data_IF_244962122790
#
_entry.id   IF_244962122790
#
_cell.length_a   1.000
_cell.length_b   1.000
_cell.length_c   1.000
_cell.angle_alpha   90.00
_cell.angle_beta   90.00
_cell.angle_gamma   90.00
#
_symmetry.space_group_name_H-M   'P 1'
#
loop_
_entity.id
_entity.type
_entity.pdbx_description
1 polymer ?
#
# COMPACT_ATOMS: atom_id res chain seq x y z
N UNK A 1 -13.00 10.08 -4.96
CA UNK A 1 -12.71 9.71 -3.32
C UNK A 1 -12.03 8.35 -3.23
N UNK A 2 -11.82 7.69 -2.38
CA UNK A 2 -11.09 6.77 -2.18
C UNK A 2 -11.72 6.21 -0.84
N UNK A 3 -12.79 5.23 -0.64
CA UNK A 3 -13.31 5.06 0.40
C UNK A 3 -12.95 3.07 0.38
N UNK A 4 -13.23 2.31 1.61
CA UNK A 4 -12.72 1.08 2.00
C UNK A 4 -14.29 0.90 2.66
N UNK A 5 -14.82 -0.43 2.19
CA UNK A 5 -15.99 -0.91 2.53
C UNK A 5 -15.25 -2.36 2.78
N UNK A 6 -15.84 -2.75 4.42
CA UNK A 6 -15.13 -3.69 4.94
C UNK A 6 -16.33 -4.27 5.85
N UNK A 7 -16.83 -5.83 5.21
CA UNK A 7 -17.68 -6.78 6.20
C UNK A 7 -16.68 -8.12 6.26
N UNK A 8 -17.47 -9.01 7.03
CA UNK A 8 -16.61 -10.42 7.62
C UNK A 8 -17.61 -11.52 6.95
N UNK A 9 -18.21 -11.17 5.92
CA UNK A 9 -19.34 -11.88 4.82
C UNK A 9 -18.93 -11.12 3.38
N UNK A 10 -18.84 -12.09 2.86
CA UNK A 10 -18.25 -11.65 1.00
C UNK A 10 -19.94 -10.94 0.66
N UNK A 11 -21.17 -11.80 1.09
CA UNK A 11 -22.97 -11.78 0.77
C UNK A 11 -22.77 -10.28 1.34
N UNK A 12 -21.92 -9.63 2.94
CA UNK A 12 -22.81 -8.10 2.78
C UNK A 12 -21.69 -7.38 2.45
N UNK A 13 -20.38 -7.86 2.22
CA UNK A 13 -19.50 -7.09 1.23
C UNK A 13 -20.30 -6.72 0.03
N UNK A 14 -21.01 -7.19 -0.46
CA UNK A 14 -21.71 -7.06 -2.11
C UNK A 14 -22.91 -6.45 -1.76
N UNK A 15 -23.42 -6.38 -0.56
CA UNK A 15 -24.69 -5.68 -0.19
C UNK A 15 -24.62 -4.33 0.29
N UNK A 16 -23.37 -4.15 1.21
CA UNK A 16 -23.19 -2.51 1.32
C UNK A 16 -22.41 -2.09 0.24
N UNK A 17 -21.68 -2.92 -0.71
CA UNK A 17 -21.36 -2.45 -2.26
C UNK A 17 -22.38 -1.59 -3.16
N UNK A 18 -23.15 -2.36 -3.36
CA UNK A 18 -24.44 -2.12 -4.20
C UNK A 18 -25.52 -1.23 -3.44
N UNK A 19 -25.65 -1.09 -1.88
CA UNK A 19 -26.27 -0.27 -1.02
C UNK A 19 -25.39 1.60 -1.08
N UNK A 20 -24.31 1.17 -1.60
CA UNK A 20 -23.06 2.14 -1.29
C UNK A 20 -23.73 2.93 -3.01
N UNK A 21 -23.46 1.94 -4.23
CA UNK A 21 -24.20 2.51 -5.32
C UNK A 21 -25.03 3.29 -5.57
N UNK A 22 -26.65 2.62 -5.06
CA UNK A 22 -27.56 2.93 -5.13
C UNK A 22 -27.61 4.30 -4.68
N UNK A 23 -26.75 4.77 -3.33
CA UNK A 23 -27.22 5.90 -2.71
C UNK A 23 -26.31 7.15 -2.97
N UNK A 24 -25.24 6.48 -3.41
CA UNK A 24 -24.29 7.74 -4.66
C UNK A 24 -24.95 8.16 -5.97
N UNK A 25 -25.61 7.37 -6.63
CA UNK A 25 -26.10 7.82 -7.85
C UNK A 25 -27.26 8.48 -7.01
N UNK A 26 -27.86 7.92 -6.07
CA UNK A 26 -29.09 9.13 -5.90
C UNK A 26 -28.88 10.66 -5.66
N UNK A 27 -27.47 10.86 -5.33
CA UNK A 27 -26.92 12.33 -4.81
C UNK A 27 -26.15 12.68 -6.21
N UNK A 28 -26.26 11.92 -7.62
CA UNK A 28 -25.53 12.22 -8.39
C UNK A 28 -23.95 11.74 -8.95
N UNK A 29 -23.28 11.08 -8.13
CA UNK A 29 -22.38 10.17 -8.06
C UNK A 29 -22.36 9.00 -8.76
N UNK A 30 -21.12 8.50 -9.23
CA UNK A 30 -21.06 7.26 -9.66
C UNK A 30 -19.37 6.60 -9.21
N UNK A 31 -19.90 5.34 -9.20
CA UNK A 31 -18.66 4.79 -9.05
C UNK A 31 -18.02 4.40 -10.14
N UNK A 32 -16.47 4.02 -9.98
CA UNK A 32 -15.88 3.94 -10.59
C UNK A 32 -15.66 2.36 -11.47
N UNK A 33 -16.02 1.77 -11.95
CA UNK A 33 -15.95 0.09 -12.39
C UNK A 33 -14.64 -0.43 -12.52
N UNK A 34 -13.67 0.43 -13.51
CA UNK A 34 -12.32 0.29 -13.41
C UNK A 34 -11.71 0.20 -12.40
N UNK A 35 -11.88 0.66 -10.97
CA UNK A 35 -11.30 1.38 -10.17
C UNK A 35 -11.73 0.58 -9.05
N UNK A 36 -12.82 0.17 -9.12
CA UNK A 36 -13.52 -0.40 -8.02
C UNK A 36 -12.60 -2.33 -7.88
N UNK A 37 -12.14 -2.62 -6.78
CA UNK A 37 -11.85 -3.57 -6.90
C UNK A 37 -11.86 -4.20 -5.13
N UNK A 38 -11.74 -5.64 -5.09
CA UNK A 38 -12.15 -6.37 -3.85
C UNK A 38 -10.59 -7.30 -3.44
N UNK A 39 -10.38 -7.44 -1.86
CA UNK A 39 -9.72 -8.01 -1.83
C UNK A 39 -10.42 -8.93 -0.62
N UNK A 40 -10.18 -10.33 -0.40
CA UNK A 40 -10.44 -11.06 1.00
C UNK A 40 -9.49 -11.24 1.79
N UNK A 41 -9.64 -10.71 3.01
CA UNK A 41 -8.49 -11.14 4.01
C UNK A 41 -8.70 -12.39 4.56
N UNK A 42 -7.56 -13.15 4.18
CA UNK A 42 -7.73 -14.48 4.89
C UNK A 42 -7.35 -14.61 5.94
N UNK A 43 -7.75 -14.16 6.89
CA UNK A 43 -7.77 -14.28 8.41
C UNK A 43 -7.65 -15.81 9.00
N UNK A 44 -8.76 -15.97 8.37
CA UNK A 44 -10.02 -17.44 8.47
C UNK A 44 -9.69 -18.72 7.56
N UNK A 45 -9.23 -19.49 8.10
CA UNK A 45 -8.97 -20.97 7.22
C UNK A 45 -10.30 -21.42 6.32
N UNK A 46 -11.30 -20.87 6.36
CA UNK A 46 -12.14 -21.23 5.18
C UNK A 46 -12.50 -20.60 4.31
N UNK A 47 -12.12 -21.73 3.56
CA UNK A 47 -12.46 -21.42 2.05
C UNK A 47 -13.50 -21.49 1.71
N UNK A 48 -14.37 -20.30 1.67
CA UNK A 48 -15.44 -19.70 1.50
C UNK A 48 -15.70 -20.30 -0.27
N UNK A 49 -17.20 -20.27 -0.49
CA UNK A 49 -17.28 -21.13 -1.51
C UNK A 49 -17.24 -20.02 -2.68
N UNK A 50 -17.03 -20.46 -4.55
CA UNK A 50 -16.80 -19.24 -5.63
C UNK A 50 -17.50 -18.07 -5.97
N UNK A 51 -18.28 -17.86 -4.84
CA UNK A 51 -19.56 -16.93 -5.24
C UNK A 51 -18.87 -15.31 -6.10
N UNK A 52 -18.75 -14.71 -6.69
CA UNK A 52 -18.06 -13.51 -7.28
C UNK A 52 -19.03 -11.96 -6.74
N UNK A 53 -18.03 -10.95 -6.65
CA UNK A 53 -18.86 -9.86 -6.17
C UNK A 53 -18.75 -9.43 -7.58
N UNK A 54 -19.94 -8.74 -7.24
CA UNK A 54 -20.34 -8.02 -8.67
C UNK A 54 -21.17 -6.82 -8.51
N UNK A 55 -20.66 -5.47 -9.49
CA UNK A 55 -21.16 -4.41 -9.36
C UNK A 55 -22.03 -4.28 -10.26
N UNK A 56 -23.26 -4.06 -10.27
CA UNK A 56 -23.97 -4.25 -11.69
C UNK A 56 -24.04 -4.82 -12.60
N UNK A 57 -23.88 -6.14 -12.49
CA UNK A 57 -23.91 -7.25 -12.75
C UNK A 57 -22.19 -7.40 -13.34
N UNK A 58 -21.10 -6.47 -13.51
CA UNK A 58 -19.69 -6.47 -13.20
C UNK A 58 -19.00 -7.39 -12.69
N UNK A 59 -18.52 -8.52 -12.69
CA UNK A 59 -17.60 -9.48 -12.13
C UNK A 59 -16.10 -7.82 -11.53
N UNK A 60 -16.12 -7.66 -10.05
CA UNK A 60 -15.14 -6.77 -9.63
C UNK A 60 -13.96 -7.84 -9.63
N UNK A 61 -12.64 -7.20 -9.82
CA UNK A 61 -11.62 -7.84 -9.62
C UNK A 61 -11.08 -8.37 -8.68
N UNK A 62 -10.46 -9.17 -8.25
CA UNK A 62 -9.96 -9.79 -6.63
C UNK A 62 -8.53 -9.12 -6.87
N UNK A 63 -7.83 -8.91 -5.79
CA UNK A 63 -6.65 -8.82 -5.55
C UNK A 63 -6.25 -9.31 -4.14
N UNK A 64 -4.88 -9.64 -4.72
CA UNK A 64 -4.35 -10.44 -3.06
C UNK A 64 -3.68 -8.85 -2.35
N UNK A 65 -3.80 -7.77 -2.91
CA UNK A 65 -2.86 -6.30 -2.62
C UNK A 65 -3.00 -5.19 -2.79
N UNK A 66 -3.64 -4.31 -2.11
CA UNK A 66 -4.13 -3.00 -1.90
C UNK A 66 -3.63 -2.15 -1.76
N UNK A 67 -3.20 -0.96 -2.97
CA UNK A 67 -2.58 0.48 -2.44
C UNK A 67 -4.23 1.14 -1.44
N UNK A 68 -3.54 1.59 -0.33
CA UNK A 68 -4.70 2.30 -0.01
C UNK A 68 -3.87 3.96 0.81
N UNK A 69 -4.05 4.68 0.79
CA UNK A 69 -3.23 5.68 0.81
C UNK A 69 -1.75 6.09 0.97
N UNK A 70 -1.06 5.13 -0.09
CA UNK A 70 0.17 5.12 -0.36
C UNK A 70 0.54 3.79 0.20
N UNK A 71 -0.05 3.56 1.32
CA UNK A 71 0.07 1.85 2.41
C UNK A 71 -0.56 0.52 1.03
N UNK A 72 0.43 -0.55 1.23
CA UNK A 72 0.45 -1.70 0.61
C UNK A 72 -0.54 -2.64 1.75
N UNK A 73 -1.85 -3.20 1.21
CA UNK A 73 -2.54 -3.55 2.17
C UNK A 73 -2.40 -5.25 1.33
N UNK A 74 -2.07 -5.98 2.30
CA UNK A 74 -1.96 -7.88 1.55
C UNK A 74 -3.07 -8.41 2.66
N UNK A 75 -3.07 -9.64 1.51
CA UNK A 75 -5.00 -10.12 2.31
C UNK A 75 -4.51 -11.13 3.18
N UNK A 76 -3.20 -11.61 3.47
CA UNK A 76 -2.33 -12.36 4.72
C UNK A 76 -2.30 -11.25 6.19
N UNK A 77 -2.66 -10.15 6.05
CA UNK A 77 -2.71 -9.40 6.91
C UNK A 77 -0.74 -8.63 7.20
N UNK A 78 0.17 -9.34 6.17
CA UNK A 78 1.41 -9.03 6.72
C UNK A 78 1.92 -7.45 5.83
N UNK A 79 2.98 -7.30 6.63
CA UNK A 79 3.79 -5.80 6.11
C UNK A 79 4.64 -6.27 5.10
N UNK A 80 5.19 -6.95 3.95
CA UNK A 80 5.74 -7.63 3.57
C UNK A 80 6.47 -6.48 2.16
N UNK A 81 4.93 -6.57 1.71
CA UNK A 81 4.63 -6.15 0.30
C UNK A 81 4.59 -4.16 0.66
N UNK A 82 3.93 -4.00 1.64
CA UNK A 82 4.60 -2.28 2.11
C UNK A 82 5.69 -1.90 2.86
N UNK A 83 6.56 -3.07 3.34
CA UNK A 83 7.86 -2.65 3.90
C UNK A 83 8.68 -2.68 1.87
N UNK A 84 8.78 -3.76 1.12
CA UNK A 84 8.47 -3.43 -0.41
C UNK A 84 9.02 -2.32 -1.21
N UNK A 85 7.33 -2.01 -1.17
CA UNK A 85 7.06 -0.27 -1.46
C UNK A 85 8.02 0.64 -0.81
N UNK A 86 8.16 0.46 0.06
CA UNK A 86 8.99 1.53 0.92
C UNK A 86 9.98 1.89 0.68
N UNK A 87 10.81 0.16 0.64
CA UNK A 87 12.10 0.39 0.03
C UNK A 87 12.26 0.85 -1.59
N UNK A 88 11.51 0.46 -2.14
CA UNK A 88 11.48 0.69 -3.97
C UNK A 88 11.41 2.00 -3.94
N UNK A 89 9.96 3.25 -2.65
CA UNK A 89 10.06 4.44 -3.02
C UNK A 89 11.32 5.58 -2.04
N UNK A 90 12.09 4.53 -1.12
CA UNK A 90 13.71 5.23 -0.83
C UNK A 90 14.58 4.60 -2.05
N UNK A 91 14.61 3.83 -2.78
CA UNK A 91 15.33 3.84 -3.89
C UNK A 91 15.29 4.86 -4.93
N UNK A 92 14.07 4.97 -5.20
CA UNK A 92 13.69 6.25 -6.29
C UNK A 92 13.95 7.80 -5.67
N UNK A 93 13.61 7.58 -4.46
CA UNK A 93 14.13 8.56 -3.86
C UNK A 93 15.89 9.38 -3.65
N UNK A 94 16.35 7.92 -3.41
CA UNK A 94 17.73 8.15 -3.55
C UNK A 94 18.33 7.92 -5.16
N UNK A 95 18.02 7.29 -5.75
CA UNK A 95 18.62 7.47 -7.56
C UNK A 95 18.27 9.15 -8.09
N UNK A 96 16.99 9.75 -7.76
CA UNK A 96 16.77 11.60 -7.84
C UNK A 96 18.04 12.32 -7.00
N UNK A 97 18.48 11.80 -6.00
CA UNK A 97 19.89 12.47 -5.57
C UNK A 97 20.88 12.09 -5.72
N UNK A 98 21.29 11.31 -6.76
CA UNK A 98 22.83 10.51 -7.02
C UNK A 98 23.60 11.22 -7.23
N UNK A 99 23.34 12.54 -8.06
CA UNK A 99 23.93 13.19 -8.10
C UNK A 99 24.72 14.51 -7.16
N UNK A 100 23.79 14.33 -5.87
CA UNK A 100 24.96 15.01 -4.81
C UNK A 100 24.76 13.88 -3.81
N UNK A 101 24.09 12.66 -3.76
CA UNK A 101 25.20 11.78 -2.94
C UNK A 101 26.38 10.80 -3.39
N UNK A 102 26.08 10.94 -4.70
CA UNK A 102 27.24 9.89 -5.03
C UNK A 102 28.91 11.29 -5.63
N UNK A 103 28.22 12.42 -5.50
CA UNK A 103 29.51 13.38 -6.03
C UNK A 103 30.56 13.31 -4.95
N UNK A 104 31.78 12.91 -4.93
CA UNK A 104 32.99 13.10 -4.04
C UNK A 104 33.25 14.36 -3.68
N UNK A 105 32.75 15.81 -4.70
CA UNK A 105 33.10 17.09 -4.39
C UNK A 105 32.08 17.51 -3.35
N UNK A 106 31.11 16.63 -2.94
CA UNK A 106 29.79 17.35 -1.69
C UNK A 106 30.11 16.70 -0.35
N UNK A 107 30.17 17.62 -0.01
CA UNK A 107 30.50 17.58 1.83
C UNK A 107 29.97 16.33 2.46
N UNK A 108 30.24 15.83 3.17
CA UNK A 108 29.61 14.24 4.08
C UNK A 108 28.33 14.71 4.55
N UNK A 109 28.51 16.27 5.42
CA UNK A 109 27.09 16.36 6.34
C UNK A 109 26.13 16.97 5.67
N UNK A 110 26.01 17.14 4.35
CA UNK A 110 25.40 17.34 3.16
C UNK A 110 24.44 16.58 2.71
N UNK A 111 25.05 15.30 2.46
CA UNK A 111 24.36 13.94 2.45
C UNK A 111 23.76 13.44 3.12
N UNK A 112 24.22 13.69 4.37
CA UNK A 112 23.76 13.07 5.22
C UNK A 112 22.32 14.04 5.82
N UNK A 113 22.42 14.79 5.60
CA UNK A 113 20.98 15.89 5.45
C UNK A 113 20.14 15.44 4.64
N UNK A 114 20.30 15.61 2.89
CA UNK A 114 19.69 15.09 1.90
C UNK A 114 19.00 13.47 2.42
N UNK A 115 20.21 12.48 2.79
CA UNK A 115 19.41 11.14 3.07
C UNK A 115 18.29 11.40 4.10
N UNK A 116 18.71 12.31 5.32
CA UNK A 116 17.45 12.16 6.42
C UNK A 116 16.57 13.16 6.08
N UNK A 117 16.25 14.15 5.01
CA UNK A 117 15.33 14.43 4.25
C UNK A 117 14.71 13.81 3.24
N UNK A 118 15.42 13.29 2.47
CA UNK A 118 14.61 13.11 1.35
C UNK A 118 14.27 11.55 1.55
N UNK A 119 15.27 10.61 1.45
CA UNK A 119 15.42 9.10 1.43
C UNK A 119 14.60 8.56 2.30
N UNK A 120 14.89 8.94 3.93
CA UNK A 120 14.42 8.44 4.95
C UNK A 120 13.40 8.63 5.33
N UNK A 121 12.21 9.73 4.89
CA UNK A 121 11.11 9.60 5.29
C UNK A 121 9.77 9.01 4.33
N UNK A 122 10.73 8.49 2.96
CA UNK A 122 9.91 7.61 1.85
C UNK A 122 9.73 6.61 2.25
N UNK A 123 10.97 5.95 3.31
CA UNK A 123 11.47 4.63 3.71
C UNK A 123 10.38 4.45 4.54
N UNK A 124 10.66 5.29 5.58
CA UNK A 124 9.92 5.21 6.87
C UNK A 124 8.30 5.64 7.21
N UNK A 125 7.70 6.00 5.91
CA UNK A 125 6.82 6.17 6.38
C UNK A 125 5.41 5.05 6.52
N UNK A 126 4.57 5.16 7.67
CA UNK A 126 3.72 3.90 7.89
C UNK A 126 4.70 3.16 9.11
N UNK A 127 5.88 3.30 9.16
CA UNK A 127 6.80 2.27 9.78
C UNK A 127 5.72 2.13 11.23
N UNK A 128 5.42 3.22 11.48
CA UNK A 128 5.15 2.92 13.26
C UNK A 128 3.72 2.72 13.48
N UNK A 129 3.57 2.04 12.48
CA UNK A 129 2.23 1.14 12.31
C UNK A 129 2.57 -0.23 12.19
N UNK A 130 3.41 -1.25 11.63
CA UNK A 130 4.31 -2.32 11.49
C UNK A 130 4.35 -3.06 12.58
N UNK A 131 3.80 -4.23 12.47
CA UNK A 131 4.32 -5.23 13.27
C UNK A 131 5.69 -5.57 13.37
N UNK A 132 6.77 -4.87 13.11
CA UNK A 132 7.89 -4.66 12.43
C UNK A 132 9.06 -6.39 13.26
N UNK A 133 9.02 -7.26 12.66
CA UNK A 133 9.89 -8.19 13.05
C UNK A 133 11.58 -7.68 12.50
N UNK A 134 12.46 -8.75 13.31
CA UNK A 134 13.78 -8.18 12.58
C UNK A 134 14.20 -8.36 11.24
N UNK A 135 13.93 -9.52 10.47
CA UNK A 135 14.02 -9.04 8.97
C UNK A 135 13.65 -7.94 8.17
N UNK A 136 12.27 -7.28 8.56
CA UNK A 136 11.92 -5.85 8.11
C UNK A 136 12.74 -4.94 8.59
N UNK A 137 13.44 -4.67 9.53
CA UNK A 137 14.47 -3.78 10.38
C UNK A 137 15.75 -4.26 9.36
N UNK A 138 16.16 -5.26 9.40
CA UNK A 138 17.68 -5.89 8.59
C UNK A 138 17.69 -5.24 6.90
N UNK A 139 16.41 -5.33 6.32
CA UNK A 139 15.50 -5.04 4.89
C UNK A 139 15.71 -3.19 4.85
N UNK A 140 14.91 -2.64 5.45
CA UNK A 140 15.20 -1.29 5.71
C UNK A 140 17.15 -0.79 6.21
N UNK A 141 17.73 -1.87 7.19
CA UNK A 141 18.99 -0.97 7.80
C UNK A 141 19.81 -1.34 6.42
N UNK A 142 19.65 -2.36 5.32
CA UNK A 142 20.92 -2.22 4.29
C UNK A 142 21.06 -0.74 4.13
N UNK A 143 20.67 0.43 4.20
CA UNK A 143 20.35 1.72 3.58
C UNK A 143 21.30 2.61 4.40
N UNK A 144 21.77 2.11 5.42
CA UNK A 144 22.19 2.85 6.48
C UNK A 144 24.04 3.12 5.52
N UNK A 145 24.45 1.97 4.95
CA UNK A 145 25.37 1.80 4.33
C UNK A 145 25.55 2.81 2.73
N UNK A 146 24.62 2.73 2.11
CA UNK A 146 24.43 3.66 1.11
C UNK A 146 24.71 5.24 1.22
N UNK A 147 25.11 5.54 1.96
CA UNK A 147 25.77 7.33 2.12
C UNK A 147 27.30 7.38 1.76
N UNK A 148 27.99 7.22 0.90
CA UNK A 148 29.12 7.36 0.28
C UNK A 148 29.73 8.97 0.63
#
# INVERSE_FOLDING_TARGET
DDVVLVDDSRTGANRKLELWRQTLESKGFRLSRTKTEYMMCGFSTTRCEEEEVSLDGQVVPKKDTFRYLGSMLQEDGGIDEDVNHRVKAGWMKWRQASGILCDKRVRQKLKGKFYRTAVRPAMLYGAECWPTKRRHVQQLGVWRRCVC
#
